data_IF_037886055542
#
_entry.id   IF_037886055542
#
_cell.length_a   1.000
_cell.length_b   1.000
_cell.length_c   1.000
_cell.angle_alpha   90.00
_cell.angle_beta   90.00
_cell.angle_gamma   90.00
#
_symmetry.space_group_name_H-M   'P 1'
#
loop_
_entity.id
_entity.type
_entity.pdbx_description
1 polymer ?
#
# COMPACT_ATOMS: atom_id res chain seq x y z
N UNK A 1 -9.84 15.62 -2.00
CA UNK A 1 -10.27 14.48 -1.92
C UNK A 1 -9.14 13.34 -2.43
N UNK A 2 -8.60 11.95 -1.24
CA UNK A 2 -7.32 11.41 -1.52
C UNK A 2 -7.52 10.47 -3.02
N UNK A 3 -8.06 10.63 -3.65
CA UNK A 3 -8.68 10.10 -4.93
C UNK A 3 -7.72 9.50 -6.06
N UNK A 4 -6.71 8.81 -6.65
CA UNK A 4 -6.26 8.69 -7.20
C UNK A 4 -6.89 8.30 -8.89
N UNK A 5 -6.81 9.16 -9.95
CA UNK A 5 -7.36 8.93 -10.88
C UNK A 5 -6.78 7.97 -12.27
N UNK A 6 -6.63 7.19 -12.95
CA UNK A 6 -6.10 6.74 -14.05
C UNK A 6 -5.15 5.84 -13.78
N UNK A 7 -4.79 5.44 -14.55
CA UNK A 7 -3.61 4.29 -14.74
C UNK A 7 -2.15 4.65 -14.01
N UNK A 8 -1.92 6.55 -15.58
CA UNK A 8 -0.55 7.31 -15.24
C UNK A 8 -0.79 7.67 -13.71
N UNK A 9 -1.21 7.87 -13.29
CA UNK A 9 -1.26 8.65 -11.92
C UNK A 9 -1.60 7.63 -10.46
N UNK A 10 -1.63 6.50 -10.94
CA UNK A 10 -1.55 5.19 -10.03
C UNK A 10 -0.19 4.91 -9.65
N UNK A 11 0.26 4.22 -11.36
CA UNK A 11 2.02 4.45 -11.60
C UNK A 11 2.67 5.14 -10.30
N UNK A 12 2.62 6.65 -10.59
CA UNK A 12 3.42 7.73 -10.14
C UNK A 12 3.28 7.69 -8.60
N UNK A 13 1.78 6.90 -7.76
CA UNK A 13 1.76 6.82 -6.83
C UNK A 13 2.63 5.42 -6.46
N UNK A 14 2.07 4.48 -6.66
CA UNK A 14 3.10 3.03 -6.69
C UNK A 14 4.92 3.36 -6.76
N UNK A 15 5.09 4.01 -7.62
CA UNK A 15 6.63 4.79 -7.95
C UNK A 15 7.34 5.45 -6.67
N UNK A 16 6.42 6.30 -6.07
CA UNK A 16 6.60 7.27 -4.82
C UNK A 16 6.87 6.57 -3.78
N UNK A 17 5.47 5.50 -3.59
CA UNK A 17 5.91 4.52 -2.46
C UNK A 17 7.26 3.30 -2.51
N UNK A 18 7.54 2.87 -3.56
CA UNK A 18 8.40 2.06 -3.57
C UNK A 18 10.12 2.98 -3.65
N UNK A 19 9.91 4.28 -4.33
CA UNK A 19 11.05 5.54 -3.53
C UNK A 19 11.24 5.39 -2.45
N UNK A 20 10.14 5.75 -1.24
CA UNK A 20 10.23 5.19 -0.14
C UNK A 20 10.38 4.60 0.98
N UNK A 21 10.67 3.11 0.25
CA UNK A 21 10.62 1.26 0.62
C UNK A 21 11.30 1.03 -0.74
N UNK A 22 12.69 1.27 -1.12
CA UNK A 22 13.17 0.46 -2.03
C UNK A 22 13.97 -0.93 -1.76
N UNK A 23 13.48 -1.48 -1.16
CA UNK A 23 13.52 -2.87 -0.67
C UNK A 23 12.18 -3.71 0.03
N UNK A 24 11.21 -2.82 -0.38
CA UNK A 24 10.05 -3.67 0.03
C UNK A 24 9.80 -4.91 -0.68
N UNK A 25 9.45 -5.87 0.42
CA UNK A 25 8.75 -6.70 0.18
C UNK A 25 7.17 -7.17 0.95
N UNK A 26 5.90 -7.48 -0.51
CA UNK A 26 4.98 -7.94 0.42
C UNK A 26 4.35 -9.00 0.84
N UNK A 27 3.90 -9.08 1.47
CA UNK A 27 3.46 -10.88 2.01
C UNK A 27 1.82 -10.22 1.87
N UNK A 28 0.90 -11.41 1.48
CA UNK A 28 -0.35 -11.02 1.69
C UNK A 28 -0.47 -12.19 2.76
N UNK A 29 -1.29 -11.96 3.68
CA UNK A 29 -1.37 -12.52 4.80
C UNK A 29 -2.75 -13.08 5.06
N UNK A 30 -3.77 -12.88 4.25
CA UNK A 30 -5.10 -13.45 4.35
C UNK A 30 -5.94 -12.91 2.93
N UNK A 31 -6.85 -13.33 2.27
CA UNK A 31 -7.87 -12.68 1.72
C UNK A 31 -9.37 -13.75 1.09
N UNK A 32 -9.96 -12.55 1.34
CA UNK A 32 -11.50 -13.26 0.43
C UNK A 32 -11.99 -12.05 -0.42
N UNK A 33 -13.06 -13.37 -1.29
CA UNK A 33 -13.45 -13.19 -2.45
C UNK A 33 -15.04 -13.38 -2.60
N UNK A 34 -15.57 -12.16 -3.43
CA UNK A 34 -16.94 -12.96 -3.97
C UNK A 34 -16.65 -12.70 -5.55
N UNK A 35 -15.70 -12.98 -5.99
CA UNK A 35 -15.72 -12.76 -7.73
C UNK A 35 -15.79 -11.32 -8.21
N UNK A 36 -16.40 -10.40 -7.75
CA UNK A 36 -16.41 -8.59 -7.71
C UNK A 36 -15.31 -8.09 -6.94
N UNK A 37 -15.53 -8.33 -6.09
CA UNK A 37 -14.57 -7.60 -4.58
C UNK A 37 -13.39 -8.60 -4.51
N UNK A 38 -12.04 -8.54 -4.24
CA UNK A 38 -11.07 -8.92 -3.18
C UNK A 38 -10.77 -7.81 -2.28
N UNK A 39 -10.71 -8.95 -0.94
CA UNK A 39 -10.61 -8.25 0.15
C UNK A 39 -9.11 -9.19 0.82
N UNK A 40 -8.07 -8.03 1.10
CA UNK A 40 -6.91 -8.50 0.89
C UNK A 40 -6.30 -8.02 2.48
N UNK A 41 -5.80 -8.50 3.56
CA UNK A 41 -5.12 -8.34 4.60
C UNK A 41 -3.64 -8.38 4.08
N UNK A 42 -2.82 -7.61 4.27
CA UNK A 42 -0.94 -7.87 3.87
C UNK A 42 -0.26 -6.94 5.20
N UNK A 43 0.94 -7.87 4.84
CA UNK A 43 2.08 -6.72 5.53
C UNK A 43 3.34 -6.51 4.33
N UNK A 44 3.52 -5.64 4.90
CA UNK A 44 5.09 -5.09 3.96
C UNK A 44 6.22 -4.41 4.41
N UNK A 45 7.55 -5.34 4.62
CA UNK A 45 8.48 -4.89 5.22
C UNK A 45 9.24 -3.74 4.24
N UNK A 46 10.37 -3.61 4.58
CA UNK A 46 10.91 -2.39 3.50
C UNK A 46 11.75 -1.40 4.68
N UNK A 47 13.20 -0.58 3.75
CA UNK A 47 13.66 0.55 4.74
C UNK A 47 13.23 1.40 3.99
N UNK A 48 12.77 2.63 5.43
CA UNK A 48 11.95 3.72 5.04
C UNK A 48 13.30 5.08 4.47
N UNK A 49 14.00 5.37 3.39
CA UNK A 49 14.36 5.95 2.70
C UNK A 49 14.34 7.18 2.70
N UNK A 50 12.99 7.70 2.32
CA UNK A 50 12.55 8.76 1.62
C UNK A 50 11.25 9.05 2.56
N UNK A 51 10.75 10.50 2.73
CA UNK A 51 9.30 10.84 3.34
C UNK A 51 8.37 9.76 2.71
N UNK A 52 7.22 9.43 3.62
CA UNK A 52 6.04 8.85 3.13
C UNK A 52 4.73 9.41 4.20
N UNK A 53 3.70 9.45 3.64
CA UNK A 53 2.95 9.94 4.47
C UNK A 53 3.15 11.09 5.14
N UNK A 54 3.63 12.03 4.93
CA UNK A 54 4.11 12.89 5.92
C UNK A 54 5.19 13.03 6.96
N UNK A 55 5.53 11.33 6.90
CA UNK A 55 6.96 10.99 7.78
C UNK A 55 8.10 11.15 7.22
N UNK A 56 9.04 11.95 8.04
CA UNK A 56 10.28 12.14 7.11
C UNK A 56 10.83 10.32 7.36
N UNK A 57 12.37 10.90 6.28
CA UNK A 57 12.73 8.58 6.36
C UNK A 57 13.77 8.74 7.52
N UNK A 58 13.24 7.67 8.27
CA UNK A 58 13.73 7.34 9.28
C UNK A 58 15.21 6.41 8.88
N UNK A 59 15.22 5.83 8.10
CA UNK A 59 16.56 4.66 7.64
C UNK A 59 16.22 3.41 8.35
N UNK A 60 15.41 3.41 8.82
CA UNK A 60 15.25 2.24 9.83
C UNK A 60 14.13 0.71 8.58
N UNK A 61 14.31 -0.55 9.10
CA UNK A 61 13.59 -0.86 8.30
C UNK A 61 12.59 -1.06 9.26
N UNK A 62 11.11 -1.52 8.28
CA UNK A 62 9.74 -1.33 9.14
C UNK A 62 8.80 -2.41 8.78
N UNK A 63 8.09 -2.65 9.45
CA UNK A 63 6.93 -3.68 9.39
C UNK A 63 5.77 -3.00 9.31
N UNK A 64 4.96 -2.62 7.85
CA UNK A 64 3.37 -2.21 7.86
C UNK A 64 2.74 -2.87 8.07
N UNK A 65 1.19 -3.52 8.53
CA UNK A 65 0.24 -3.91 8.05
C UNK A 65 -0.75 -2.90 7.18
N UNK A 66 -1.85 -3.87 6.53
CA UNK A 66 -2.41 -2.42 6.09
C UNK A 66 -3.97 -3.83 5.45
N UNK A 67 -4.80 -3.14 4.72
CA UNK A 67 -5.86 -3.57 3.95
C UNK A 67 -5.70 -2.86 2.65
N UNK A 68 -6.47 -4.06 1.62
CA UNK A 68 -6.77 -3.72 0.11
C UNK A 68 -8.22 -4.08 0.37
N UNK A 69 -8.77 -3.07 -0.44
CA UNK A 69 -10.02 -4.08 -1.04
C UNK A 69 -10.23 -3.29 -2.41
N UNK A 70 -10.34 -4.10 -3.53
CA UNK A 70 -9.94 -4.06 -5.08
C UNK A 70 -11.36 -4.90 -5.86
N UNK A 71 -12.01 -3.65 -6.31
CA UNK A 71 -12.96 -4.20 -6.88
C UNK A 71 -12.78 -4.40 -8.36
N UNK A 72 -13.30 -5.56 -9.23
CA UNK A 72 -13.39 -6.06 -10.18
C UNK A 72 -14.00 -6.03 -11.46
N UNK A 73 -13.66 -5.64 -12.19
CA UNK A 73 -14.54 -5.80 -13.67
C UNK A 73 -14.34 -6.63 -14.86
N UNK A 74 -14.65 -7.82 -15.29
CA UNK A 74 -14.22 -8.21 -16.89
C UNK A 74 -12.31 -8.57 -16.49
N UNK A 75 -12.34 -9.63 -14.79
CA UNK A 75 -10.87 -9.26 -14.29
C UNK A 75 -10.06 -8.29 -13.79
N UNK A 76 -10.62 -7.78 -14.39
CA UNK A 76 -9.52 -6.17 -14.21
C UNK A 76 -10.04 -5.60 -12.99
N UNK A 77 -8.49 -5.06 -12.18
CA UNK A 77 -9.20 -4.23 -11.08
C UNK A 77 -9.48 -2.53 -11.63
N UNK A 78 -10.83 -2.41 -11.63
CA UNK A 78 -11.45 -1.11 -11.69
C UNK A 78 -11.09 0.01 -10.44
N UNK A 79 -11.17 -0.27 -9.44
CA UNK A 79 -10.76 0.24 -7.88
C UNK A 79 -10.28 -0.21 -7.05
N UNK A 80 -9.74 0.69 -6.45
CA UNK A 80 -9.26 0.05 -5.24
C UNK A 80 -9.45 0.91 -3.56
N UNK A 81 -9.54 0.55 -2.63
CA UNK A 81 -9.51 1.23 -1.18
C UNK A 81 -8.26 0.79 -0.44
N UNK A 82 -7.90 1.33 -0.02
CA UNK A 82 -6.15 1.04 1.00
C UNK A 82 -6.30 1.85 1.50
N UNK A 83 -5.62 1.28 3.49
CA UNK A 83 -5.21 1.65 4.47
C UNK A 83 -4.31 0.82 5.00
N UNK A 84 -3.45 1.31 5.87
CA UNK A 84 -2.58 0.82 6.63
C UNK A 84 -3.05 1.11 8.21
N UNK A 85 -2.78 -0.11 8.71
CA UNK A 85 -3.59 -0.12 10.16
C UNK A 85 -2.42 0.52 11.12
N UNK A 86 -1.12 0.43 11.05
CA UNK A 86 0.26 0.70 12.08
C UNK A 86 0.81 1.35 12.03
N UNK A 87 0.90 2.06 10.35
CA UNK A 87 1.69 3.30 10.07
C UNK A 87 2.00 4.51 10.82
N UNK A 88 1.52 5.00 11.55
CA UNK A 88 2.15 5.95 12.64
C UNK A 88 2.92 5.76 13.55
N UNK A 89 2.14 4.00 14.03
CA UNK A 89 3.24 4.05 15.36
C UNK A 89 4.76 3.71 14.25
N UNK A 90 4.64 2.73 13.35
CA UNK A 90 5.67 2.30 13.28
C UNK A 90 6.46 3.23 12.54
N UNK A 91 6.37 4.33 11.33
CA UNK A 91 6.91 5.79 10.99
C UNK A 91 7.26 6.28 11.88
N UNK A 92 6.56 6.82 13.25
CA UNK A 92 6.86 7.56 14.23
C UNK A 92 8.12 7.50 14.85
N UNK A 93 7.76 6.02 15.71
CA UNK A 93 9.62 5.80 16.22
C UNK A 93 10.45 5.94 15.66
#
# INVERSE_FOLDING_TARGET
>A
TNVVQGRENFKKRVTAFRNSFPDVVYSIDSFVSNGEIVATSFTFSGTHTNEFAGFPASNRRVDVTGIHFAQLQNGKIVKTWAGFTNIAEVLAA
#
